data_IF_253688437282
#
_entry.id   IF_253688437282
#
_cell.length_a   1.000
_cell.length_b   1.000
_cell.length_c   1.000
_cell.angle_alpha   90.00
_cell.angle_beta   90.00
_cell.angle_gamma   90.00
#
_symmetry.space_group_name_H-M   'P 1'
#
loop_
_entity.id
_entity.type
_entity.pdbx_description
1 polymer ?
#
# COMPACT_ATOMS: atom_id res chain seq x y z
N UNK A 1 6.61 10.40 -9.17
CA UNK A 1 6.64 10.84 -7.87
C UNK A 1 8.28 10.81 -7.68
N UNK A 2 8.24 11.67 -6.86
CA UNK A 2 9.39 12.65 -5.98
C UNK A 2 9.66 10.90 -4.61
N UNK A 3 10.73 10.87 -4.66
CA UNK A 3 11.31 9.97 -3.31
C UNK A 3 12.39 10.53 -2.52
N UNK A 4 12.16 10.47 -1.61
CA UNK A 4 13.54 11.26 -0.81
C UNK A 4 14.92 10.32 -0.76
N UNK A 5 16.15 10.40 -0.77
CA UNK A 5 17.24 9.34 -0.81
C UNK A 5 17.39 8.88 0.22
N UNK A 6 16.94 9.51 1.71
CA UNK A 6 16.28 8.37 3.07
C UNK A 6 15.07 8.55 3.56
N UNK A 7 14.59 7.78 4.09
CA UNK A 7 13.63 7.99 5.46
C UNK A 7 13.55 7.79 6.72
N UNK A 8 13.77 8.34 7.53
CA UNK A 8 13.15 7.89 8.76
C UNK A 8 12.61 6.35 9.14
N UNK A 9 12.95 5.29 9.55
CA UNK A 9 12.41 4.38 9.99
C UNK A 9 13.12 2.66 9.46
N UNK A 10 14.08 2.88 8.57
CA UNK A 10 14.70 1.60 7.93
C UNK A 10 15.85 2.23 7.02
N UNK A 11 16.93 0.53 6.77
CA UNK A 11 18.03 1.57 6.18
C UNK A 11 17.87 1.68 4.60
N UNK A 12 17.54 2.51 3.68
CA UNK A 12 17.49 2.89 2.35
C UNK A 12 16.77 4.02 2.36
N UNK A 13 17.10 4.33 0.73
CA UNK A 13 15.80 5.23 0.03
C UNK A 13 14.40 5.44 0.71
N UNK A 14 13.58 6.42 0.64
CA UNK A 14 12.41 6.33 0.78
C UNK A 14 11.76 5.46 -0.10
N UNK A 15 10.76 4.81 0.60
CA UNK A 15 9.76 3.64 -0.41
C UNK A 15 8.61 4.63 -0.59
N UNK A 16 7.53 4.20 -2.02
CA UNK A 16 6.72 4.97 -2.06
C UNK A 16 5.18 4.70 -0.70
N UNK A 17 5.43 3.59 -0.33
CA UNK A 17 4.58 3.00 0.98
C UNK A 17 4.92 4.02 2.22
N UNK A 18 6.30 4.33 2.63
CA UNK A 18 6.64 5.45 3.76
C UNK A 18 6.36 6.89 3.04
N UNK A 19 5.99 7.66 2.17
CA UNK A 19 5.66 8.44 1.50
C UNK A 19 4.10 9.09 1.60
N UNK A 20 3.53 7.74 1.75
CA UNK A 20 1.69 7.67 0.90
C UNK A 20 1.06 7.61 2.55
N UNK A 21 1.71 6.91 3.68
CA UNK A 21 1.44 6.46 5.05
C UNK A 21 2.26 7.69 5.94
N UNK A 22 3.01 8.63 5.20
CA UNK A 22 3.50 9.04 6.37
C UNK A 22 2.55 10.43 7.33
N UNK A 23 2.88 10.88 8.15
CA UNK A 23 1.87 11.56 9.15
C UNK A 23 1.73 12.81 8.49
N UNK A 24 2.40 13.39 7.53
CA UNK A 24 2.36 14.89 7.91
C UNK A 24 2.45 15.68 6.07
N UNK A 25 2.10 14.69 5.54
CA UNK A 25 2.40 15.23 4.11
C UNK A 25 0.92 14.92 3.24
N UNK A 26 -0.18 16.10 3.42
CA UNK A 26 -1.33 15.86 2.87
C UNK A 26 -1.21 16.08 1.08
N UNK A 27 0.04 16.43 0.96
CA UNK A 27 -0.07 16.51 -0.85
C UNK A 27 1.97 15.86 -1.64
N UNK A 28 1.56 15.22 -2.83
CA UNK A 28 2.41 14.55 -2.49
C UNK A 28 3.18 15.50 -3.98
N UNK A 29 4.14 16.17 -4.47
CA UNK A 29 5.05 16.64 -6.25
C UNK A 29 4.44 15.04 -6.43
N UNK A 30 4.65 14.85 -7.77
CA UNK A 30 4.37 14.68 -8.95
C UNK A 30 4.64 15.10 -10.38
N UNK A 31 5.56 14.21 -11.16
CA UNK A 31 5.68 14.52 -12.93
C UNK A 31 4.39 13.58 -13.47
N UNK A 32 4.19 14.27 -14.17
CA UNK A 32 2.76 13.22 -14.80
C UNK A 32 4.16 13.42 -16.06
N UNK A 33 3.89 12.29 -16.13
CA UNK A 33 5.15 11.44 -17.32
C UNK A 33 5.03 11.65 -19.12
N UNK A 34 3.67 12.08 -19.02
CA UNK A 34 3.16 12.08 -20.33
C UNK A 34 3.24 13.78 -21.16
N UNK A 35 2.99 14.84 -20.14
CA UNK A 35 3.05 16.28 -19.61
C UNK A 35 4.41 17.15 -19.80
N UNK A 36 5.08 16.06 -18.69
CA UNK A 36 6.14 16.58 -17.67
C UNK A 36 6.35 17.94 -16.77
N UNK A 37 4.52 17.78 -16.50
CA UNK A 37 3.50 18.79 -16.08
C UNK A 37 4.53 18.46 -14.13
N UNK A 38 4.40 19.49 -13.37
CA UNK A 38 4.58 19.37 -11.94
C UNK A 38 3.05 19.42 -11.64
N UNK A 39 2.65 18.39 -11.02
CA UNK A 39 0.73 17.98 -10.50
C UNK A 39 1.39 17.59 -9.29
N UNK A 40 0.56 17.91 -8.07
CA UNK A 40 0.41 17.72 -6.49
C UNK A 40 -0.88 16.91 -6.20
N UNK A 41 -0.37 16.36 -5.72
CA UNK A 41 -1.57 15.21 -5.65
C UNK A 41 -1.94 14.92 -4.05
N UNK A 42 -3.36 14.95 -3.64
CA UNK A 42 -3.95 14.70 -2.28
C UNK A 42 -3.58 13.59 -2.03
N UNK A 43 -2.61 13.00 -0.75
CA UNK A 43 -2.87 11.52 -0.74
C UNK A 43 -4.36 10.72 -0.33
N UNK A 44 -5.03 11.56 0.82
CA UNK A 44 -6.13 11.83 0.16
C UNK A 44 -7.18 10.89 -1.25
N UNK A 45 -6.76 11.87 -1.83
CA UNK A 45 -7.54 10.88 -2.91
C UNK A 45 -6.50 10.54 -4.03
N UNK A 46 -5.90 10.20 -3.76
CA UNK A 46 -5.06 8.68 -4.15
C UNK A 46 -5.96 7.80 -4.04
N UNK A 47 -6.50 7.00 -4.93
CA UNK A 47 -7.07 5.52 -4.55
C UNK A 47 -5.90 4.55 -4.95
N UNK A 48 -4.63 4.78 -5.12
CA UNK A 48 -4.04 3.43 -5.75
C UNK A 48 -2.57 4.09 -6.37
N UNK A 49 -1.39 3.70 -5.74
CA UNK A 49 -0.18 3.76 -6.53
C UNK A 49 0.04 2.30 -6.79
N UNK A 50 1.09 2.46 -8.22
CA UNK A 50 1.68 1.22 -8.07
C UNK A 50 3.29 1.14 -8.38
N UNK A 51 4.01 0.25 -8.16
CA UNK A 51 5.70 0.43 -7.87
C UNK A 51 6.08 -1.23 -8.33
N UNK A 52 7.57 -1.33 -8.70
CA UNK A 52 7.88 -2.69 -8.86
C UNK A 52 8.32 -3.32 -7.09
N UNK A 53 8.01 -4.62 -7.43
CA UNK A 53 7.80 -5.58 -5.82
C UNK A 53 9.32 -5.01 -5.41
N UNK A 54 10.49 -5.20 -6.23
CA UNK A 54 11.76 -4.89 -5.55
C UNK A 54 11.77 -3.79 -4.82
N UNK A 55 11.20 -3.16 -5.70
CA UNK A 55 11.45 -1.36 -4.43
C UNK A 55 10.49 -0.92 -3.24
N UNK A 56 9.40 -2.49 -2.91
CA UNK A 56 8.84 -2.27 -2.15
C UNK A 56 8.94 -3.40 -1.44
N UNK A 57 10.43 -3.67 -1.00
CA UNK A 57 10.55 -5.32 -0.25
C UNK A 57 9.82 -5.71 1.46
N UNK A 58 8.80 -6.67 0.88
CA UNK A 58 8.16 -6.66 2.38
C UNK A 58 9.25 -6.83 3.39
N UNK A 59 9.39 -5.92 4.46
CA UNK A 59 9.85 -5.77 6.16
C UNK A 59 9.09 -7.08 6.31
N UNK A 60 8.89 -8.44 6.64
CA UNK A 60 8.77 -8.76 7.77
C UNK A 60 9.98 -9.30 8.88
N UNK A 61 9.41 -9.08 9.76
CA UNK A 61 10.54 -9.30 10.64
C UNK A 61 10.99 -10.90 10.55
N UNK A 62 12.30 -11.23 10.66
CA UNK A 62 12.88 -12.14 10.55
C UNK A 62 12.14 -13.55 11.89
N UNK A 63 11.69 -12.86 12.99
CA UNK A 63 11.20 -13.92 14.11
C UNK A 63 9.89 -14.03 13.94
N UNK A 64 8.84 -13.42 12.99
CA UNK A 64 7.26 -13.29 12.89
C UNK A 64 6.86 -14.08 11.72
N UNK A 65 6.40 -15.27 11.79
CA UNK A 65 5.61 -15.79 10.40
C UNK A 65 4.52 -15.04 9.87
N UNK A 66 4.49 -14.83 8.81
CA UNK A 66 3.72 -13.23 7.67
C UNK A 66 2.11 -14.15 8.12
N UNK A 67 1.02 -13.91 7.78
CA UNK A 67 0.34 -14.46 7.27
C UNK A 67 -0.23 -13.61 5.83
N UNK A 68 -0.47 -14.87 4.80
CA UNK A 68 -0.84 -14.38 3.75
C UNK A 68 -2.21 -14.79 3.03
N UNK A 69 -3.14 -14.06 2.43
CA UNK A 69 -4.18 -13.83 2.38
C UNK A 69 -4.35 -13.27 0.51
N UNK A 70 -4.87 -14.68 -0.17
CA UNK A 70 -5.21 -13.89 -1.46
C UNK A 70 -6.59 -13.43 -1.69
N UNK A 71 -6.55 -12.01 -2.60
CA UNK A 71 -8.00 -11.38 -2.42
C UNK A 71 -8.03 -10.91 -3.57
N UNK A 72 -9.36 -10.66 -3.67
CA UNK A 72 -9.43 -9.05 -4.75
C UNK A 72 -10.34 -7.97 -4.18
N UNK A 73 -9.61 -7.57 -4.66
CA UNK A 73 -10.62 -5.61 -3.41
C UNK A 73 -10.93 -4.77 -5.10
N UNK A 74 -12.45 -4.72 -4.29
CA UNK A 74 -13.16 -4.22 -5.26
C UNK A 74 -13.00 -2.60 -4.98
N UNK A 75 -12.72 -1.60 -6.05
CA UNK A 75 -12.47 -0.24 -5.48
C UNK A 75 -13.76 0.95 -5.63
N UNK A 76 -14.40 1.87 -5.40
CA UNK A 76 -15.50 2.10 -5.30
C UNK A 76 -16.03 3.22 -6.42
N UNK A 77 -14.54 2.39 -7.72
CA UNK A 77 -15.24 2.98 -8.88
C UNK A 77 -15.58 1.81 -9.21
N UNK A 78 -15.34 0.86 -9.20
CA UNK A 78 -15.83 -0.79 -9.75
C UNK A 78 -14.23 -1.32 -10.33
N UNK A 79 -13.52 -0.59 -10.52
CA UNK A 79 -12.49 -1.22 -10.98
C UNK A 79 -12.06 -2.34 -9.58
N UNK A 80 -11.19 -3.56 -10.21
CA UNK A 80 -10.95 -4.73 -9.38
C UNK A 80 -9.10 -4.62 -9.29
N UNK A 81 -9.00 -5.34 -7.71
CA UNK A 81 -7.34 -5.75 -7.89
C UNK A 81 -7.25 -6.93 -7.40
N UNK A 82 -6.54 -8.06 -8.16
CA UNK A 82 -6.43 -9.36 -7.66
C UNK A 82 -4.94 -9.47 -6.76
N UNK A 83 -4.76 -9.72 -5.83
CA UNK A 83 -3.56 -9.96 -5.18
C UNK A 83 -3.31 -10.47 -4.17
N UNK A 84 -2.02 -10.74 -3.39
CA UNK A 84 -1.46 -10.98 -1.97
C UNK A 84 -1.58 -10.23 -1.10
N UNK A 85 -2.65 -10.21 0.13
CA UNK A 85 -2.04 -9.17 1.21
C UNK A 85 -1.24 -9.88 1.98
N UNK A 86 -0.44 -9.70 2.63
CA UNK A 86 0.59 -9.93 3.86
C UNK A 86 0.70 -8.73 4.48
N UNK A 87 0.67 -9.60 5.61
CA UNK A 87 0.89 -8.97 7.04
C UNK A 87 0.83 -9.58 8.17
N UNK A 88 1.83 -8.96 9.54
CA UNK A 88 2.07 -9.47 10.62
C UNK A 88 1.11 -8.96 11.93
N UNK A 89 -0.09 -9.91 12.17
CA UNK A 89 -0.89 -9.21 13.63
C UNK A 89 -0.53 -10.03 14.34
N UNK A 90 -0.09 -9.93 15.92
CA UNK A 90 -0.44 -10.66 17.22
C UNK A 90 -1.32 -11.91 16.99
N UNK A 91 -0.84 -13.15 17.25
CA UNK A 91 -2.09 -13.95 17.58
C UNK A 91 -3.55 -13.88 17.44
N UNK A 92 -3.93 -12.94 18.90
CA UNK A 92 -5.05 -12.85 19.82
C UNK A 92 -5.98 -11.88 18.68
N UNK A 93 -5.54 -10.90 17.30
CA UNK A 93 -5.88 -10.53 16.80
C UNK A 93 -5.71 -10.94 14.85
N UNK A 94 -6.03 -11.88 15.04
CA UNK A 94 -5.22 -12.06 13.41
C UNK A 94 -6.16 -12.26 11.79
N UNK A 95 -7.00 -11.34 12.11
CA UNK A 95 -8.13 -11.32 11.28
C UNK A 95 -7.64 -10.14 10.26
N UNK A 96 -8.50 -10.35 9.06
CA UNK A 96 -7.74 -9.42 8.01
C UNK A 96 -8.97 -8.61 7.93
N UNK A 97 -9.94 -9.03 8.77
CA UNK A 97 -10.87 -7.71 8.86
C UNK A 97 -10.13 -6.22 10.46
N UNK A 98 -9.53 -7.03 11.19
CA UNK A 98 -8.72 -6.21 12.28
C UNK A 98 -7.42 -5.47 11.22
N UNK A 99 -7.13 -6.26 10.41
CA UNK A 99 -5.85 -5.65 9.37
C UNK A 99 -6.60 -4.20 8.84
N UNK A 100 -7.65 -4.68 8.44
CA UNK A 100 -8.27 -3.82 7.22
C UNK A 100 -8.78 -2.57 8.10
N UNK A 101 -9.57 -2.92 9.34
CA UNK A 101 -10.23 -1.47 10.70
C UNK A 101 -8.96 -0.96 11.06
N UNK A 102 -7.86 -1.18 10.95
CA UNK A 102 -6.99 -0.11 11.22
C UNK A 102 -6.92 0.88 11.12
N UNK A 103 -6.97 2.16 11.84
CA UNK A 103 -6.87 3.55 11.19
C UNK A 103 -5.70 3.79 11.13
N UNK A 104 -4.20 3.22 10.92
CA UNK A 104 -2.80 3.42 10.36
C UNK A 104 -2.33 2.19 10.49
N UNK A 105 -1.83 1.66 8.43
CA UNK A 105 -1.50 2.25 8.00
C UNK A 105 -2.80 3.01 6.80
N UNK A 106 -3.04 4.32 6.28
CA UNK A 106 -3.89 4.32 5.31
C UNK A 106 -4.02 3.75 3.88
N UNK A 107 -2.68 3.43 3.43
CA UNK A 107 -2.27 2.71 2.23
C UNK A 107 -2.14 1.13 3.07
N UNK A 108 -2.84 0.10 2.54
CA UNK A 108 -2.09 -1.37 2.06
C UNK A 108 -1.49 -2.21 1.31
N UNK A 109 -0.54 -2.51 0.86
CA UNK A 109 0.22 -3.33 -0.06
C UNK A 109 -0.70 -4.42 -0.10
N UNK A 110 -0.71 -4.67 -1.58
CA UNK A 110 -1.30 -6.02 -2.20
C UNK A 110 -0.44 -6.25 -3.29
N UNK A 111 0.08 -7.21 -2.93
CA UNK A 111 1.41 -8.04 -4.29
C UNK A 111 0.44 -8.68 -5.28
N UNK A 112 0.76 -8.14 -6.84
CA UNK A 112 0.20 -8.18 -7.91
C UNK A 112 1.24 -8.41 -8.71
N UNK A 113 1.65 -9.97 -8.87
CA UNK A 113 2.96 -10.46 -9.51
C UNK A 113 3.99 -9.57 -9.11
N UNK A 114 4.98 -8.86 -10.03
CA UNK A 114 6.36 -8.04 -9.83
C UNK A 114 5.91 -6.62 -9.48
N UNK A 115 4.96 -6.66 -9.08
CA UNK A 115 4.40 -5.38 -8.84
C UNK A 115 3.54 -4.96 -7.09
N UNK A 116 3.88 -4.30 -6.90
CA UNK A 116 3.12 -3.93 -5.36
C UNK A 116 2.42 -2.45 -5.49
N UNK A 117 0.71 -3.14 -5.62
CA UNK A 117 -0.14 -1.76 -5.69
C UNK A 117 -0.68 -1.72 -4.01
N UNK A 118 -0.26 -0.05 -3.78
CA UNK A 118 -0.54 0.32 -2.36
C UNK A 118 -1.95 1.15 -2.48
N UNK A 119 -3.19 -0.24 -1.69
CA UNK A 119 -4.23 0.55 -1.91
C UNK A 119 -4.65 1.42 -0.72
N UNK A 120 -5.29 2.53 -0.80
CA UNK A 120 -6.03 3.42 -0.33
C UNK A 120 -7.30 3.01 0.29
N UNK A 121 -7.48 2.69 1.91
CA UNK A 121 -8.84 2.00 2.46
C UNK A 121 -9.60 2.94 2.08
N UNK A 122 -9.93 4.22 1.97
CA UNK A 122 -11.01 5.20 1.88
C UNK A 122 -11.41 4.73 0.34
N UNK A 123 -11.03 4.61 -0.32
CA UNK A 123 -11.78 4.09 -1.89
C UNK A 123 -12.13 2.70 -2.42
N UNK A 124 -11.54 1.98 -1.27
CA UNK A 124 -12.23 0.61 -1.32
C UNK A 124 -13.93 0.07 -0.86
N UNK A 125 -14.75 -0.32 -1.49
CA UNK A 125 -16.09 -0.38 -1.55
C UNK A 125 -15.59 -2.13 -1.08
N UNK A 126 -15.05 -3.24 -0.93
CA UNK A 126 -15.04 -4.62 -0.39
C UNK A 126 -13.76 -4.92 -0.70
N UNK A 127 -13.33 -5.81 0.44
CA UNK A 127 -12.22 -6.65 0.09
C UNK A 127 -13.26 -8.54 -0.04
N UNK A 128 -12.82 -9.48 -0.38
CA UNK A 128 -13.25 -11.04 -0.91
C UNK A 128 -11.63 -11.40 -0.60
N UNK A 129 -11.74 -12.39 0.17
CA UNK A 129 -11.04 -13.65 0.20
C UNK A 129 -11.30 -14.30 -0.56
N UNK A 130 -10.01 -15.03 -1.39
CA UNK A 130 -10.32 -16.00 -2.18
C UNK A 130 -9.54 -17.23 -2.48
N UNK A 131 -11.05 -18.01 -1.46
CA UNK A 131 -10.42 -19.45 -1.28
C UNK A 131 -9.89 -20.58 -2.42
N UNK A 132 -8.89 -20.75 -1.75
CA UNK A 132 -8.17 -21.71 -3.15
C UNK A 132 -9.18 -22.90 -2.79
#
# INVERSE_FOLDING_TARGET
MFLAEAAPGHTGGERLSDLLNSSGSLFIPAVDADTEAMTFVHCENLALARVAAELEPNVVDQFTIPTEHEVEVTMMDGQKLRGLITYVLPEAHSRLTDYLNNSAPAFFPVLEGERVALVNKRHVAYVETLRR
#
